data_IF_665378727977
#
_entry.id   IF_665378727977
#
_cell.length_a   1.000
_cell.length_b   1.000
_cell.length_c   1.000
_cell.angle_alpha   90.00
_cell.angle_beta   90.00
_cell.angle_gamma   90.00
#
_symmetry.space_group_name_H-M   'P 1'
#
loop_
_entity.id
_entity.type
_entity.pdbx_description
1 polymer ?
#
# COMPACT_ATOMS: atom_id res chain seq x y z
N UNK A 1 -2.08 6.58 8.67
CA UNK A 1 -0.50 6.41 7.84
C UNK A 1 -0.33 5.00 7.50
N UNK A 2 -0.48 3.81 6.66
CA UNK A 2 0.05 2.83 6.42
C UNK A 2 1.86 2.86 5.65
N UNK A 3 1.92 1.58 6.18
CA UNK A 3 3.63 1.36 5.53
C UNK A 3 3.53 0.00 4.80
N UNK A 4 3.40 0.14 3.76
CA UNK A 4 3.40 -0.92 2.57
C UNK A 4 4.85 -1.35 2.05
N UNK A 5 5.37 -2.85 2.73
CA UNK A 5 6.53 -3.18 2.17
C UNK A 5 6.24 -4.45 1.19
N UNK A 6 7.32 -5.24 0.55
CA UNK A 6 7.27 -6.10 -0.63
C UNK A 6 6.38 -5.50 -1.75
N UNK A 7 6.28 -4.31 -2.47
CA UNK A 7 5.95 -4.02 -3.14
C UNK A 7 7.11 -4.10 -4.72
N UNK A 8 6.42 -4.62 -5.66
CA UNK A 8 7.01 -4.68 -6.78
C UNK A 8 7.88 -3.17 -7.26
N UNK A 9 9.18 -3.30 -7.45
CA UNK A 9 8.99 -1.86 -7.62
C UNK A 9 9.07 -1.24 -8.99
N UNK A 10 9.50 -2.26 -10.65
CA UNK A 10 9.35 -2.39 -11.85
C UNK A 10 7.66 -1.93 -12.14
N UNK A 11 6.63 -3.13 -11.38
CA UNK A 11 5.79 -3.49 -11.47
C UNK A 11 4.31 -2.46 -10.68
N UNK A 12 4.88 -2.07 -9.97
CA UNK A 12 3.58 -1.37 -8.77
C UNK A 12 3.98 0.29 -8.96
N UNK A 13 3.35 1.01 -9.23
CA UNK A 13 3.37 2.97 -9.51
C UNK A 13 2.15 3.05 -8.29
N UNK A 14 2.28 4.50 -8.12
CA UNK A 14 1.16 5.13 -7.13
C UNK A 14 -0.34 4.76 -7.65
N UNK A 15 -0.67 4.63 -8.38
CA UNK A 15 -1.69 5.21 -9.25
C UNK A 15 -2.41 3.05 -8.75
N UNK A 16 -1.56 2.35 -9.34
CA UNK A 16 -1.83 0.75 -8.66
C UNK A 16 -1.77 0.47 -7.29
N UNK A 17 -0.99 1.39 -6.62
CA UNK A 17 -1.31 1.49 -4.93
C UNK A 17 -2.60 1.95 -4.93
N UNK A 18 -2.75 3.15 -5.54
CA UNK A 18 -4.35 3.68 -5.16
C UNK A 18 -5.33 2.95 -5.41
N UNK A 19 -5.24 2.34 -6.41
CA UNK A 19 -6.69 1.27 -7.22
C UNK A 19 -6.11 0.21 -6.03
N UNK A 20 -5.52 -0.30 -5.60
CA UNK A 20 -5.54 -1.07 -4.50
C UNK A 20 -6.53 -0.97 -2.99
N UNK A 21 -5.37 0.26 -2.62
CA UNK A 21 -6.12 0.94 -1.36
C UNK A 21 -7.21 1.84 -1.48
N UNK A 22 -7.66 1.85 -2.65
CA UNK A 22 -8.75 3.20 -2.74
C UNK A 22 -10.39 2.02 -2.48
N UNK A 23 -10.33 1.13 -1.99
CA UNK A 23 -11.31 0.21 -2.07
C UNK A 23 -11.53 -0.03 -0.20
N UNK A 24 -10.61 0.31 0.44
CA UNK A 24 -10.73 0.04 1.95
C UNK A 24 -10.93 1.57 2.80
N UNK A 25 -10.51 2.83 1.76
CA UNK A 25 -11.07 4.54 2.07
C UNK A 25 -10.80 5.49 1.02
N UNK A 26 -10.87 6.16 1.62
CA UNK A 26 -10.18 7.22 0.92
C UNK A 26 -8.66 7.88 1.15
N UNK A 27 -7.91 7.70 -0.35
CA UNK A 27 -6.36 7.91 -0.31
C UNK A 27 -6.34 9.21 -0.06
N UNK A 28 -5.35 10.06 0.81
CA UNK A 28 -5.07 11.50 0.44
C UNK A 28 -3.82 11.18 -0.26
N UNK A 29 -2.92 10.38 -0.01
CA UNK A 29 -1.49 10.60 -0.75
C UNK A 29 -0.54 9.36 -0.60
N UNK A 30 -0.09 9.19 -1.74
CA UNK A 30 0.87 8.13 -1.86
C UNK A 30 2.28 8.29 -1.86
N UNK A 31 2.75 7.75 -1.14
CA UNK A 31 4.75 8.64 -1.13
C UNK A 31 5.53 7.20 -1.53
N UNK A 32 6.45 6.89 -2.42
CA UNK A 32 7.54 5.70 -2.31
C UNK A 32 8.75 6.43 -2.02
N UNK A 33 8.95 5.38 -1.04
CA UNK A 33 10.11 5.27 -0.27
C UNK A 33 11.81 5.62 -1.30
N UNK A 34 12.74 6.37 -1.11
CA UNK A 34 14.15 5.97 -1.75
C UNK A 34 14.96 5.14 -1.14
N UNK A 35 14.34 5.17 -0.22
CA UNK A 35 15.97 4.07 0.94
C UNK A 35 15.75 2.78 1.03
N UNK A 36 14.04 2.74 1.16
CA UNK A 36 13.96 1.27 1.67
C UNK A 36 13.42 0.64 -0.28
N UNK A 37 14.01 -0.01 -1.15
CA UNK A 37 13.24 -0.66 -2.29
C UNK A 37 12.00 -1.24 -2.16
N UNK A 38 11.11 -0.99 -2.73
CA UNK A 38 9.87 -1.52 -2.56
C UNK A 38 8.84 -1.56 -1.54
N UNK A 39 9.13 -0.14 -0.88
CA UNK A 39 8.38 0.37 -0.14
C UNK A 39 7.53 1.62 -0.62
N UNK A 40 6.08 1.66 0.07
CA UNK A 40 5.73 2.60 -0.27
C UNK A 40 4.50 3.44 0.88
N UNK A 41 4.34 4.73 1.36
CA UNK A 41 3.85 5.05 2.28
C UNK A 41 2.74 5.28 1.77
N UNK A 42 1.23 5.26 2.34
CA UNK A 42 -0.23 5.59 2.09
C UNK A 42 -0.53 6.03 3.45
N UNK A 43 -1.39 7.44 2.83
CA UNK A 43 -1.96 8.43 3.88
C UNK A 43 -3.38 7.83 3.62
N UNK A 44 -4.13 7.61 4.13
CA UNK A 44 -5.37 7.29 4.19
C UNK A 44 -5.64 8.22 5.10
N UNK A 45 -7.17 8.65 4.58
CA UNK A 45 -8.40 9.80 5.36
C UNK A 45 -8.89 9.80 6.90
N UNK A 46 -9.54 8.70 7.29
CA UNK A 46 -9.72 8.32 8.36
C UNK A 46 -8.55 6.62 8.60
N UNK A 47 -8.59 6.61 10.45
CA UNK A 47 -8.13 5.23 10.63
C UNK A 47 -8.87 3.91 10.21
N UNK A 48 -10.32 4.19 10.19
CA UNK A 48 -10.99 2.74 10.05
C UNK A 48 -10.36 2.13 8.94
N UNK A 49 -9.96 3.50 7.54
CA UNK A 49 -9.81 2.51 6.39
C UNK A 49 -8.30 2.28 6.62
N UNK A 50 -7.53 2.69 7.05
CA UNK A 50 -5.94 1.75 7.83
C UNK A 50 -6.25 0.65 8.08
N UNK A 51 -6.99 0.32 9.57
CA UNK A 51 -7.43 -1.35 9.91
C UNK A 51 -7.90 -2.09 8.79
N UNK A 52 -8.86 -1.47 8.19
CA UNK A 52 -9.51 -2.48 6.81
C UNK A 52 -8.32 -2.43 5.80
N UNK A 53 -7.78 -1.82 4.96
CA UNK A 53 -6.84 -2.13 4.64
C UNK A 53 -5.19 -3.26 4.99
N UNK A 54 -5.02 -2.71 6.39
CA UNK A 54 -4.04 -4.08 7.03
C UNK A 54 -4.81 -4.92 7.22
N UNK A 55 -5.99 -5.21 7.28
CA UNK A 55 -6.34 -6.50 7.85
C UNK A 55 -6.14 -7.18 6.47
N UNK A 56 -6.99 -6.72 5.33
CA UNK A 56 -7.43 -7.42 4.33
C UNK A 56 -6.15 -7.36 3.26
N UNK A 57 -5.19 -6.93 3.32
CA UNK A 57 -3.89 -6.32 2.38
C UNK A 57 -2.51 -7.38 2.95
N UNK A 58 -2.50 -7.55 4.23
CA UNK A 58 -1.46 -7.77 4.88
C UNK A 58 -1.26 -9.24 4.92
N UNK A 59 -0.35 -10.21 4.04
CA UNK A 59 -0.23 -11.10 3.76
C UNK A 59 -0.34 -11.93 2.11
N UNK A 60 -0.67 -10.52 1.61
CA UNK A 60 -1.51 -10.92 -0.05
C UNK A 60 -0.57 -10.88 -1.08
N UNK A 61 -0.36 -11.76 -1.81
CA UNK A 61 0.86 -11.82 -2.87
C UNK A 61 0.39 -11.02 -4.04
N UNK A 62 1.61 -10.02 -4.29
CA UNK A 62 0.87 -9.00 -5.64
C UNK A 62 2.14 -9.57 -6.84
N UNK A 63 2.55 -10.33 -7.94
CA UNK A 63 3.46 -10.28 -9.01
C UNK A 63 4.67 -10.98 -8.40
N UNK A 64 3.84 -12.29 -7.41
CA UNK A 64 5.20 -13.37 -6.84
C UNK A 64 5.32 -12.68 -5.54
N UNK A 65 5.67 -11.34 -5.22
CA UNK A 65 5.56 -10.70 -3.61
C UNK A 65 4.76 -10.72 -2.65
N UNK A 66 5.05 -11.12 -1.39
CA UNK A 66 3.93 -10.49 -0.01
C UNK A 66 3.97 -8.93 -0.05
N UNK A 67 3.14 -8.71 0.21
CA UNK A 67 2.65 -7.44 0.45
C UNK A 67 3.20 -7.39 2.04
N UNK A 68 3.60 -6.73 2.99
CA UNK A 68 3.61 -6.40 4.37
C UNK A 68 2.85 -4.66 4.52
N UNK A 69 1.93 -4.88 5.49
CA UNK A 69 1.31 -3.59 5.58
C UNK A 69 0.54 -3.37 6.87
#
# INVERSE_FOLDING_TARGET
VVMVSGLHQLKMNCSRVFNLFCLYGNIEKVKFMKTIPGTALVEMGDEYAVERAVTHLNNVKLFGKRLNV
#
